data_IF_255589848320
#
_entry.id   IF_255589848320
#
_cell.length_a   1.000
_cell.length_b   1.000
_cell.length_c   1.000
_cell.angle_alpha   90.00
_cell.angle_beta   90.00
_cell.angle_gamma   90.00
#
_symmetry.space_group_name_H-M   'P 1'
#
loop_
_entity.id
_entity.type
_entity.pdbx_description
1 polymer ?
#
# COMPACT_ATOMS: atom_id res chain seq x y z
N UNK A 1 -19.04 1.43 -15.02
CA UNK A 1 -18.21 0.91 -14.06
C UNK A 1 -17.46 0.65 -14.47
N UNK A 2 -16.21 0.82 -14.17
CA UNK A 2 -14.68 0.30 -14.44
C UNK A 2 -14.00 -0.56 -13.43
N UNK A 3 -14.11 -2.10 -13.65
CA UNK A 3 -13.50 -2.59 -12.82
C UNK A 3 -11.78 -2.55 -12.84
N UNK A 4 -10.94 -3.05 -11.88
CA UNK A 4 -9.51 -2.62 -12.01
C UNK A 4 -9.09 -4.14 -11.99
N UNK A 5 -9.44 -5.04 -13.12
CA UNK A 5 -8.87 -6.36 -13.22
C UNK A 5 -7.55 -6.07 -13.58
N UNK A 6 -6.65 -6.89 -12.75
CA UNK A 6 -5.09 -7.31 -12.63
C UNK A 6 -4.36 -5.39 -12.48
N UNK A 7 -5.03 -4.44 -12.04
CA UNK A 7 -4.79 -3.42 -11.30
C UNK A 7 -4.46 -3.28 -10.20
N UNK A 8 -3.23 -3.54 -9.25
CA UNK A 8 -3.13 -3.43 -7.69
C UNK A 8 -2.49 -2.36 -7.29
N UNK A 9 -2.36 -1.36 -7.90
CA UNK A 9 -2.02 -0.10 -7.36
C UNK A 9 -3.06 1.08 -7.10
N UNK A 10 -3.18 1.30 -5.51
CA UNK A 10 -4.08 2.58 -4.99
C UNK A 10 -4.50 3.65 -6.07
N UNK A 11 -2.91 4.15 -6.40
CA UNK A 11 -3.30 5.26 -7.43
C UNK A 11 -3.27 5.42 -8.50
N UNK A 12 -3.17 4.37 -9.13
CA UNK A 12 -4.31 3.72 -10.68
C UNK A 12 -5.51 4.07 -10.26
N UNK A 13 -6.25 3.10 -9.54
CA UNK A 13 -7.03 2.79 -9.25
C UNK A 13 -8.26 4.33 -8.98
N UNK A 14 -7.85 5.03 -8.27
CA UNK A 14 -8.20 6.73 -7.47
C UNK A 14 -8.19 7.43 -8.79
N UNK A 15 -6.75 7.53 -9.90
CA UNK A 15 -6.99 8.53 -11.03
C UNK A 15 -7.60 7.43 -12.22
N UNK A 16 -7.65 6.79 -12.25
CA UNK A 16 -8.29 5.88 -13.20
C UNK A 16 -10.08 5.93 -13.58
N UNK A 17 -10.63 5.97 -12.79
CA UNK A 17 -11.87 6.11 -12.33
C UNK A 17 -12.58 4.64 -12.43
N UNK A 18 -11.71 3.93 -11.61
CA UNK A 18 -12.13 2.68 -11.25
C UNK A 18 -13.05 2.22 -10.07
N UNK A 19 -13.70 1.19 -9.45
CA UNK A 19 -14.37 0.74 -8.73
C UNK A 19 -13.15 0.54 -8.10
N UNK A 20 -13.26 1.43 -6.24
CA UNK A 20 -12.52 1.20 -4.95
C UNK A 20 -13.96 0.58 -3.75
N UNK A 21 -13.30 -0.49 -3.37
CA UNK A 21 -14.25 -0.82 -1.93
C UNK A 21 -13.32 0.49 -0.91
N UNK A 22 -14.24 0.57 -0.06
CA UNK A 22 -13.75 1.58 0.86
C UNK A 22 -13.56 0.61 2.18
N UNK A 23 -12.21 0.44 2.33
CA UNK A 23 -11.80 -0.18 3.93
C UNK A 23 -10.72 0.63 4.89
N UNK A 24 -10.63 2.46 4.40
CA UNK A 24 -9.57 3.27 4.54
C UNK A 24 -9.47 3.28 6.09
N UNK A 25 -10.51 3.13 7.04
CA UNK A 25 -10.90 3.27 8.16
C UNK A 25 -9.88 2.37 8.78
N UNK A 26 -10.14 0.79 8.22
CA UNK A 26 -9.83 0.02 8.98
C UNK A 26 -7.73 0.09 8.82
N UNK A 27 -7.43 0.70 7.93
CA UNK A 27 -5.86 1.29 7.46
C UNK A 27 -5.53 2.45 8.52
N UNK A 28 -6.32 3.11 8.78
CA UNK A 28 -6.36 4.48 9.92
C UNK A 28 -5.85 3.22 11.15
N UNK A 29 -6.89 2.85 11.58
CA UNK A 29 -6.50 2.12 12.95
C UNK A 29 -5.13 1.07 12.97
N UNK A 30 -4.43 0.80 12.17
CA UNK A 30 -3.36 0.00 11.97
C UNK A 30 -2.49 0.78 12.11
N UNK A 31 -2.42 1.52 11.22
CA UNK A 31 -1.66 2.70 11.52
C UNK A 31 -1.44 3.39 12.74
N UNK A 32 -2.54 3.49 13.80
CA UNK A 32 -2.38 3.81 15.30
C UNK A 32 -2.02 3.46 16.16
N UNK A 33 -2.40 2.08 15.56
CA UNK A 33 -2.83 1.21 17.24
C UNK A 33 -1.52 0.26 17.26
N UNK A 34 -1.11 -0.35 16.50
CA UNK A 34 -0.14 -1.77 16.08
C UNK A 34 1.09 -1.74 15.96
N UNK A 35 2.10 -2.03 16.88
CA UNK A 35 3.63 -2.30 16.39
C UNK A 35 4.30 -3.39 15.28
N UNK A 36 3.26 -4.65 15.66
CA UNK A 36 3.21 -5.26 14.22
C UNK A 36 1.92 -5.83 14.13
N UNK A 37 2.07 -6.07 11.87
CA UNK A 37 1.15 -6.41 11.63
C UNK A 37 1.17 -7.80 10.72
N UNK A 38 1.06 -9.06 10.86
CA UNK A 38 1.00 -10.13 9.84
C UNK A 38 0.12 -10.58 9.22
N UNK A 39 0.34 -10.45 7.38
CA UNK A 39 -1.05 -10.15 6.93
C UNK A 39 -0.90 -11.33 6.28
N UNK A 40 -1.63 -13.30 6.85
CA UNK A 40 -1.55 -13.89 5.95
C UNK A 40 -2.79 -14.65 5.38
N UNK A 41 -2.53 -14.44 4.04
CA UNK A 41 -3.85 -14.50 3.19
C UNK A 41 -3.63 -15.45 1.74
N UNK A 42 -4.28 -15.90 0.83
CA UNK A 42 -4.30 -16.32 -0.31
C UNK A 42 -4.03 -15.45 -1.60
N UNK A 43 -3.36 -16.22 -2.49
CA UNK A 43 -3.21 -15.76 -4.42
C UNK A 43 -4.71 -14.73 -3.98
N UNK A 44 -4.42 -13.49 -4.68
CA UNK A 44 -5.61 -12.75 -5.17
C UNK A 44 -6.53 -11.93 -4.35
N UNK A 45 -6.13 -12.08 -2.57
CA UNK A 45 -7.00 -11.32 -1.68
C UNK A 45 -6.52 -10.13 -1.40
N UNK A 46 -5.73 -9.19 -2.46
CA UNK A 46 -6.06 -7.54 -2.53
C UNK A 46 -4.69 -7.55 -1.43
N UNK A 47 -3.44 -7.96 -1.40
CA UNK A 47 -2.32 -7.72 -0.13
C UNK A 47 -1.64 -6.57 -0.89
N UNK A 48 -1.37 -6.79 -2.24
CA UNK A 48 -0.65 -5.46 -2.62
C UNK A 48 -1.14 -4.26 -3.02
N UNK A 49 -2.79 -4.26 -2.90
CA UNK A 49 -3.44 -3.04 -3.12
C UNK A 49 -3.30 -2.75 -1.73
N UNK A 50 -3.45 -3.25 -0.91
CA UNK A 50 -3.59 -2.74 0.78
C UNK A 50 -2.15 -1.88 0.84
N UNK A 51 -1.44 -2.46 0.65
CA UNK A 51 0.46 -1.82 0.50
C UNK A 51 0.56 -0.99 -0.21
N UNK A 52 0.15 -0.79 -1.08
CA UNK A 52 -0.06 0.37 -2.17
C UNK A 52 -1.03 1.73 -1.83
N UNK A 53 -2.01 1.28 -1.30
CA UNK A 53 -2.65 1.94 0.00
C UNK A 53 -1.98 2.93 1.27
N UNK A 54 -1.56 1.79 1.84
CA UNK A 54 -0.79 1.94 3.11
C UNK A 54 0.44 3.66 2.70
N UNK A 55 0.93 3.15 1.03
CA UNK A 55 2.14 3.82 0.88
C UNK A 55 1.86 4.88 0.27
N UNK A 56 0.74 5.00 -0.14
CA UNK A 56 0.14 6.74 -0.82
C UNK A 56 -0.34 6.86 0.90
N UNK A 57 -0.92 6.81 1.50
CA UNK A 57 -1.48 7.21 2.74
C UNK A 57 0.23 7.97 3.80
N UNK A 58 0.70 7.02 4.11
CA UNK A 58 1.96 7.45 4.93
C UNK A 58 3.10 8.47 3.64
N UNK A 59 2.84 8.21 2.13
CA UNK A 59 3.66 9.43 1.47
C UNK A 59 2.44 10.95 1.66
N UNK A 60 1.58 10.72 2.53
CA UNK A 60 0.82 11.78 2.64
C UNK A 60 -0.01 12.66 1.38
N UNK A 61 -0.49 11.74 0.14
CA UNK A 61 -1.29 11.79 -0.89
C UNK A 61 -2.30 11.78 -0.45
N UNK A 62 -2.96 12.76 0.25
CA UNK A 62 -4.37 13.39 0.81
C UNK A 62 -5.66 13.15 -0.61
N UNK A 63 -5.48 13.75 -1.65
CA UNK A 63 -6.06 13.93 -2.88
C UNK A 63 -6.43 12.93 -3.49
N UNK A 64 -5.91 11.37 -3.26
CA UNK A 64 -5.71 9.97 -3.10
C UNK A 64 -7.57 9.58 -2.26
N UNK A 65 -7.47 9.81 -1.42
CA UNK A 65 -8.43 10.00 -0.53
C UNK A 65 -9.87 9.84 -0.29
N UNK A 66 -9.66 11.49 -1.07
CA UNK A 66 -10.85 12.17 -1.21
C UNK A 66 -12.20 11.65 -1.47
N UNK A 67 -13.30 11.40 -0.51
CA UNK A 67 -14.54 10.63 -0.56
C UNK A 67 -13.98 9.24 0.08
N UNK A 68 -13.28 9.02 0.87
CA UNK A 68 -13.02 8.07 1.86
C UNK A 68 -12.93 8.24 2.72
N UNK A 69 -13.43 6.89 3.73
CA UNK A 69 -13.43 7.04 5.21
C UNK A 69 -12.08 7.92 5.79
N UNK A 70 -10.83 7.24 5.78
CA UNK A 70 -9.82 7.95 6.08
C UNK A 70 -9.73 9.52 5.76
N UNK A 71 -10.13 9.79 4.62
CA UNK A 71 -10.41 11.32 4.54
C UNK A 71 -11.02 12.16 6.01
N UNK A 72 -12.20 11.62 6.48
CA UNK A 72 -12.81 11.76 7.70
C UNK A 72 -11.30 12.04 8.54
N UNK A 73 -10.98 11.39 8.80
CA UNK A 73 -9.83 10.23 10.37
C UNK A 73 -8.84 11.05 10.51
N UNK A 74 -8.27 10.95 9.29
CA UNK A 74 -6.96 11.76 9.20
C UNK A 74 -6.64 13.14 9.09
N UNK A 75 -6.00 14.10 10.04
CA UNK A 75 -6.02 15.44 10.20
C UNK A 75 -4.35 16.25 9.94
N UNK A 76 -3.95 15.62 10.31
CA UNK A 76 -2.36 16.02 10.31
C UNK A 76 -1.72 15.35 8.89
N UNK A 77 -2.32 14.65 8.07
CA UNK A 77 -1.47 14.06 6.85
C UNK A 77 -0.10 14.07 6.53
N UNK A 78 0.08 13.75 7.96
CA UNK A 78 2.26 13.77 8.16
C UNK A 78 2.52 13.17 6.75
N UNK A 79 3.68 13.37 6.32
CA UNK A 79 4.44 12.82 5.35
C UNK A 79 5.02 12.19 6.17
N UNK A 80 5.68 11.03 5.55
CA UNK A 80 6.36 9.98 5.78
C UNK A 80 7.71 9.41 4.70
N UNK A 81 9.16 9.41 4.35
CA UNK A 81 9.79 8.83 3.78
C UNK A 81 9.39 7.23 4.19
N UNK A 82 8.76 7.10 2.74
CA UNK A 82 7.97 5.24 2.39
C UNK A 82 9.32 4.34 1.96
N UNK A 83 10.11 3.35 2.31
CA UNK A 83 11.02 2.31 1.54
C UNK A 83 9.95 0.97 0.97
N UNK A 84 9.48 0.46 -0.05
CA UNK A 84 9.01 -0.30 -0.28
C UNK A 84 10.07 -1.37 -1.39
N UNK A 85 10.02 -2.64 -0.35
CA UNK A 85 11.11 -3.59 -1.19
C UNK A 85 9.97 -4.55 -1.57
N UNK A 86 10.24 -5.45 -2.68
CA UNK A 86 9.47 -6.68 -3.32
C UNK A 86 10.67 -7.10 -2.99
N UNK A 87 10.75 -8.28 -2.44
CA UNK A 87 11.13 -9.76 -2.16
C UNK A 87 10.69 -10.58 -2.59
N UNK A 88 10.38 -10.62 -3.76
CA UNK A 88 9.21 -12.11 -4.48
C UNK A 88 9.82 -12.51 -5.49
N UNK A 89 10.80 -12.08 -6.01
CA UNK A 89 11.40 -11.88 -7.43
C UNK A 89 12.26 -13.14 -7.53
N UNK A 90 13.02 -13.33 -6.13
CA UNK A 90 14.26 -14.66 -6.39
C UNK A 90 14.17 -15.34 -5.69
N UNK A 91 15.13 -16.35 -5.29
CA UNK A 91 15.54 -17.55 -3.90
C UNK A 91 16.76 -16.80 -3.35
N UNK A 92 16.86 -16.04 -2.26
CA UNK A 92 17.49 -15.22 -1.36
C UNK A 92 18.62 -16.25 -0.48
N UNK A 93 19.09 -17.12 -1.40
CA UNK A 93 19.75 -17.95 -0.68
C UNK A 93 21.30 -17.85 -0.61
N UNK A 94 21.64 -16.73 -1.19
CA UNK A 94 22.98 -16.12 -1.41
C UNK A 94 22.87 -14.53 -1.26
N UNK A 95 24.22 -14.08 -0.23
CA UNK A 95 23.71 -12.55 0.50
C UNK A 95 24.00 -11.84 -0.67
N UNK A 96 25.02 -12.37 -2.19
CA UNK A 96 24.63 -11.09 -2.84
C UNK A 96 23.58 -10.77 -3.33
N UNK A 97 22.56 -11.88 -3.82
CA UNK A 97 21.55 -11.98 -4.21
C UNK A 97 20.52 -10.83 -3.69
N UNK A 98 20.65 -10.83 -2.14
CA UNK A 98 20.04 -9.72 -1.65
C UNK A 98 20.25 -8.57 -1.47
N UNK A 99 21.99 -8.40 -1.67
CA UNK A 99 22.31 -7.06 -1.77
C UNK A 99 22.07 -6.48 -3.28
N UNK A 100 22.43 -7.06 -4.18
CA UNK A 100 21.56 -6.37 -5.38
C UNK A 100 20.20 -5.91 -5.59
N UNK A 101 19.54 -6.63 -4.84
CA UNK A 101 18.27 -6.63 -4.88
C UNK A 101 17.84 -5.04 -4.32
N UNK A 102 18.88 -5.32 -2.84
CA UNK A 102 18.54 -3.81 -2.01
C UNK A 102 19.00 -2.85 -2.86
N UNK A 103 20.41 -3.10 -3.54
CA UNK A 103 20.66 -1.76 -4.05
C UNK A 103 19.99 -0.85 -5.02
N UNK A 104 18.58 -1.67 -5.46
CA UNK A 104 17.82 -1.78 -6.87
C UNK A 104 17.09 -0.35 -5.89
N UNK A 105 16.75 -0.32 -4.61
CA UNK A 105 15.28 0.50 -4.11
C UNK A 105 16.23 1.52 -3.31
N UNK A 106 17.53 1.77 -3.51
CA UNK A 106 18.41 2.44 -2.57
C UNK A 106 19.24 4.10 -3.31
#
# INVERSE_FOLDING_TARGET
>A
MLYPIGIQNFEKIRRGGFVYVDKTDLIYKIAQTGQYYFLSRPRRFGKSLLVSTMEAYFQGKKELFEGLAIASLEKEWTEYPVLHFDLSGESYNDESALNVTLSQHL
#
